data_IF_493634102329
#
_entry.id   IF_493634102329
#
_cell.length_a   1.000
_cell.length_b   1.000
_cell.length_c   1.000
_cell.angle_alpha   90.00
_cell.angle_beta   90.00
_cell.angle_gamma   90.00
#
_symmetry.space_group_name_H-M   'P 1'
#
loop_
_entity.id
_entity.type
_entity.pdbx_description
1 polymer ?
#
# COMPACT_ATOMS: atom_id res chain seq x y z
N UNK A 1 -3.83 -2.48 25.78
CA UNK A 1 -4.70 -1.64 24.51
C UNK A 1 -6.27 -1.95 24.61
N UNK A 2 -6.88 -0.99 24.50
CA UNK A 2 -8.24 -1.14 24.78
C UNK A 2 -8.81 -2.37 23.10
N UNK A 3 -10.07 -3.40 23.55
CA UNK A 3 -10.58 -3.64 22.80
C UNK A 3 -10.14 -3.26 21.14
N UNK A 4 -11.17 -2.50 21.49
CA UNK A 4 -11.33 -1.24 20.23
C UNK A 4 -10.34 -1.25 19.14
N UNK A 5 -9.56 -0.90 19.96
CA UNK A 5 -8.04 -0.29 18.83
C UNK A 5 -7.47 -2.08 18.55
N UNK A 6 -7.86 -3.00 19.36
CA UNK A 6 -7.06 -4.27 18.58
C UNK A 6 -7.71 -4.73 17.52
N UNK A 7 -9.52 -4.36 17.27
CA UNK A 7 -9.98 -4.42 16.22
C UNK A 7 -10.01 -3.78 15.05
N UNK A 8 -9.65 -2.69 15.40
CA UNK A 8 -9.34 -1.64 14.48
C UNK A 8 -8.19 -2.24 13.64
N UNK A 9 -6.95 -2.49 14.62
CA UNK A 9 -5.47 -2.51 13.86
C UNK A 9 -6.04 -3.76 12.84
N UNK A 10 -6.65 -5.14 13.75
CA UNK A 10 -6.65 -6.08 12.69
C UNK A 10 -7.24 -6.14 11.00
N UNK A 11 -9.03 -5.11 11.16
CA UNK A 11 -9.18 -4.62 9.99
C UNK A 11 -8.43 -3.58 9.03
N UNK A 12 -7.59 -2.91 9.42
CA UNK A 12 -6.59 -2.38 8.61
C UNK A 12 -5.28 -3.11 7.94
N UNK A 13 -5.16 -4.16 8.73
CA UNK A 13 -3.77 -4.88 8.82
C UNK A 13 -4.31 -6.53 7.86
N UNK A 14 -5.93 -6.50 7.71
CA UNK A 14 -6.30 -7.56 7.08
C UNK A 14 -6.20 -6.79 5.26
N UNK A 15 -7.12 -5.69 5.19
CA UNK A 15 -6.85 -4.90 3.95
C UNK A 15 -5.40 -4.87 3.11
N UNK A 16 -4.37 -4.33 4.11
CA UNK A 16 -3.10 -4.52 3.93
C UNK A 16 -2.45 -5.99 3.07
N UNK A 17 -2.72 -6.69 3.55
CA UNK A 17 -2.34 -8.24 3.77
C UNK A 17 -2.74 -8.58 2.67
N UNK A 18 -4.00 -8.28 1.74
CA UNK A 18 -4.45 -8.80 0.27
C UNK A 18 -4.29 -7.65 -0.28
N UNK A 19 -3.94 -6.97 -0.28
CA UNK A 19 -2.69 -5.32 -1.34
C UNK A 19 -1.30 -6.15 -1.51
N UNK A 20 -0.45 -6.73 -0.67
CA UNK A 20 0.85 -6.53 -0.73
C UNK A 20 1.38 -7.46 -1.73
N UNK A 21 0.54 -8.77 -2.47
CA UNK A 21 0.59 -9.25 -3.75
C UNK A 21 0.21 -8.80 -5.13
N UNK A 22 -0.34 -7.65 -4.38
CA UNK A 22 -1.01 -6.84 -6.04
C UNK A 22 0.20 -5.97 -6.09
N UNK A 23 0.80 -5.37 -4.74
CA UNK A 23 1.88 -4.18 -5.12
C UNK A 23 3.04 -5.04 -5.29
N UNK A 24 3.40 -6.00 -5.33
CA UNK A 24 4.78 -6.70 -5.28
C UNK A 24 4.54 -7.10 -7.30
N UNK A 25 3.38 -7.67 -7.36
CA UNK A 25 2.96 -7.73 -8.62
C UNK A 25 3.07 -6.33 -9.56
N UNK A 26 2.69 -5.52 -9.04
CA UNK A 26 2.32 -4.17 -10.02
C UNK A 26 4.14 -3.26 -10.12
N UNK A 27 5.23 -3.61 -8.92
CA UNK A 27 6.04 -2.83 -8.66
C UNK A 27 6.88 -3.77 -9.33
N UNK A 28 7.23 -5.26 -9.77
CA UNK A 28 8.50 -5.94 -10.21
C UNK A 28 8.14 -5.23 -11.64
N UNK A 29 6.92 -5.24 -12.03
CA UNK A 29 6.34 -5.30 -13.31
C UNK A 29 6.87 -4.10 -14.14
N UNK A 30 6.66 -2.99 -13.10
CA UNK A 30 6.63 -1.34 -13.56
C UNK A 30 8.26 -0.98 -13.66
N UNK A 31 8.66 -1.85 -12.36
CA UNK A 31 10.53 -1.59 -12.30
C UNK A 31 11.18 -2.37 -13.36
N UNK A 32 10.78 -3.81 -14.07
CA UNK A 32 11.54 -4.23 -14.97
C UNK A 32 11.11 -3.53 -16.18
N UNK A 33 9.34 -3.02 -16.32
CA UNK A 33 9.48 -2.33 -17.67
C UNK A 33 10.71 -0.96 -17.91
N UNK A 34 10.57 -0.02 -16.87
CA UNK A 34 11.71 1.22 -16.63
C UNK A 34 12.97 0.26 -16.97
N UNK A 35 13.73 -0.19 -16.37
CA UNK A 35 14.87 -1.29 -16.43
C UNK A 35 14.99 -1.37 -17.45
N UNK A 36 14.58 -1.81 -18.62
CA UNK A 36 14.59 -2.45 -20.08
C UNK A 36 14.32 -1.38 -20.67
N UNK A 37 12.95 -0.30 -20.13
CA UNK A 37 13.17 0.90 -21.13
C UNK A 37 14.51 2.11 -21.28
N UNK A 38 15.31 2.14 -20.71
CA UNK A 38 16.53 2.48 -19.70
C UNK A 38 17.71 2.74 -21.64
N UNK A 39 16.87 1.44 -22.42
CA UNK A 39 17.88 1.59 -23.69
C UNK A 39 17.06 2.06 -24.83
N UNK A 40 15.57 2.77 -24.51
CA UNK A 40 14.93 3.60 -25.40
C UNK A 40 15.29 4.60 -24.97
N UNK A 41 15.68 5.44 -23.73
CA UNK A 41 15.93 6.50 -23.30
C UNK A 41 15.59 7.90 -24.51
N UNK A 42 14.61 8.34 -23.64
CA UNK A 42 14.04 9.66 -24.31
C UNK A 42 14.44 10.79 -23.12
N UNK A 43 15.87 11.76 -22.97
CA UNK A 43 16.03 13.11 -21.94
C UNK A 43 14.73 13.71 -21.62
N UNK A 44 13.80 13.84 -23.30
CA UNK A 44 12.77 14.99 -22.78
C UNK A 44 11.63 14.32 -22.12
N UNK A 45 11.70 13.45 -21.86
CA UNK A 45 10.31 12.21 -21.13
C UNK A 45 10.81 11.08 -20.55
N UNK A 46 11.72 11.27 -19.20
CA UNK A 46 11.47 10.14 -18.31
C UNK A 46 10.31 9.32 -18.11
N UNK A 47 10.19 8.21 -18.55
CA UNK A 47 9.13 7.53 -18.32
C UNK A 47 8.25 6.99 -19.72
N UNK A 48 8.32 8.27 -20.50
CA UNK A 48 7.60 8.06 -21.74
C UNK A 48 8.38 6.52 -22.40
N UNK A 49 7.14 5.46 -22.83
CA UNK A 49 7.23 4.50 -23.46
C UNK A 49 6.52 3.98 -25.23
N UNK A 50 6.06 5.84 -25.72
CA UNK A 50 5.65 5.85 -26.70
C UNK A 50 5.95 5.14 -28.20
N UNK A 51 7.22 4.98 -27.53
CA UNK A 51 8.32 4.83 -28.85
C UNK A 51 9.19 2.78 -28.14
N UNK A 52 8.62 2.28 -27.31
CA UNK A 52 9.29 1.37 -26.38
C UNK A 52 8.42 0.69 -27.38
N UNK A 53 9.07 -1.10 -27.56
CA UNK A 53 8.39 -2.52 -27.84
C UNK A 53 6.95 -2.11 -27.40
N UNK A 54 5.75 -2.29 -27.86
CA UNK A 54 4.72 -3.40 -27.78
C UNK A 54 4.43 -3.97 -26.66
N UNK A 55 5.70 -4.84 -26.46
CA UNK A 55 5.81 -5.84 -25.54
C UNK A 55 5.69 -5.28 -23.88
N UNK A 56 6.64 -4.19 -24.00
CA UNK A 56 7.11 -3.14 -23.16
C UNK A 56 6.29 -2.61 -22.44
N UNK A 57 5.59 -2.05 -23.31
CA UNK A 57 4.33 -0.65 -22.84
C UNK A 57 3.46 -2.00 -22.43
N UNK A 58 3.42 -3.19 -22.96
CA UNK A 58 1.86 -4.11 -22.37
C UNK A 58 2.44 -4.46 -20.62
N UNK A 59 3.67 -5.00 -20.83
CA UNK A 59 4.34 -5.38 -18.75
C UNK A 59 3.86 -3.89 -18.55
N UNK A 60 4.42 -2.53 -18.81
CA UNK A 60 4.11 -1.58 -17.79
C UNK A 60 2.60 -1.58 -17.89
N UNK A 61 1.78 -1.40 -18.52
CA UNK A 61 0.07 -1.75 -18.66
C UNK A 61 0.00 -2.26 -17.32
N UNK A 62 0.04 -3.44 -17.37
CA UNK A 62 -0.01 -4.24 -16.65
C UNK A 62 0.37 -4.02 -15.30
N UNK A 63 1.68 -4.11 -14.91
CA UNK A 63 1.94 -2.95 -13.94
C UNK A 63 1.22 -2.04 -13.29
N UNK A 64 1.03 -0.84 -14.00
CA UNK A 64 0.25 -0.05 -13.77
C UNK A 64 -1.16 -0.46 -13.41
N UNK A 65 -1.77 -1.24 -13.96
CA UNK A 65 -3.35 -1.70 -13.86
C UNK A 65 -3.30 -2.45 -12.11
N UNK A 66 -2.39 -3.13 -11.92
CA UNK A 66 -2.29 -3.58 -10.83
C UNK A 66 -2.46 -2.37 -9.59
N UNK A 67 -0.96 -1.51 -9.52
CA UNK A 67 -1.69 -0.06 -8.29
C UNK A 67 -3.00 0.65 -8.40
N UNK A 68 -3.63 0.52 -10.00
CA UNK A 68 -4.69 1.42 -10.18
C UNK A 68 -5.44 0.26 -9.36
N UNK A 69 -5.65 -0.83 -9.32
CA UNK A 69 -6.92 -1.84 -8.09
C UNK A 69 -6.58 -1.83 -6.88
N UNK A 70 -5.50 -1.24 -6.49
CA UNK A 70 -4.92 -1.04 -4.90
C UNK A 70 -5.76 -0.37 -4.04
N UNK A 71 -6.19 0.55 -4.11
CA UNK A 71 -7.04 1.26 -3.43
C UNK A 71 -8.56 0.47 -3.11
N UNK A 72 -9.17 -0.02 -4.43
CA UNK A 72 -10.11 -1.21 -5.04
C UNK A 72 -9.69 -2.44 -3.91
N UNK A 73 -8.98 -2.71 -3.56
CA UNK A 73 -8.71 -4.11 -2.87
C UNK A 73 -8.60 -3.70 -1.25
N UNK A 74 -7.82 -2.95 -1.13
CA UNK A 74 -7.58 -2.39 0.55
C UNK A 74 -8.93 -2.09 0.84
N UNK A 75 -9.51 -0.75 0.49
CA UNK A 75 -11.14 -0.55 1.01
C UNK A 75 -11.85 -2.07 0.64
N UNK A 76 -11.89 -2.81 -0.09
CA UNK A 76 -12.80 -3.65 -0.56
C UNK A 76 -12.53 -4.61 0.98
N UNK A 77 -11.39 -5.26 1.17
CA UNK A 77 -10.65 -6.19 2.47
C UNK A 77 -10.98 -5.53 3.61
N UNK A 78 -10.89 -4.12 3.75
CA UNK A 78 -11.17 -3.58 5.27
C UNK A 78 -12.38 -4.06 5.23
N UNK A 79 -13.14 -3.79 4.25
CA UNK A 79 -15.11 -3.17 4.80
C UNK A 79 -15.16 -4.86 5.18
N UNK A 80 -14.65 -5.78 4.12
CA UNK A 80 -15.12 -7.49 4.41
C UNK A 80 -14.54 -7.99 5.16
N UNK A 81 -13.39 -7.04 6.20
CA UNK A 81 -12.66 -7.74 7.18
C UNK A 81 -13.46 -7.47 8.61
N UNK A 82 -14.82 -6.52 8.12
CA UNK A 82 -15.45 -6.17 9.53
C UNK A 82 -16.73 -6.71 8.83
N UNK A 83 -17.35 -6.62 8.15
CA UNK A 83 -18.78 -7.16 7.84
C UNK A 83 -18.88 -8.28 6.99
N UNK A 84 -17.62 -8.83 6.34
CA UNK A 84 -18.03 -9.89 5.47
C UNK A 84 -18.46 -10.17 4.22
N UNK A 85 -18.77 -11.05 3.62
CA UNK A 85 -18.91 -10.82 2.14
C UNK A 85 -20.00 -9.48 1.39
N UNK A 86 -21.09 -8.98 2.66
CA UNK A 86 -22.08 -7.78 1.65
C UNK A 86 -21.38 -6.38 2.13
N UNK A 87 -19.90 -7.03 2.94
CA UNK A 87 -19.35 -5.23 2.70
C UNK A 87 -18.20 -5.36 1.59
N UNK A 88 -18.13 -6.40 0.75
CA UNK A 88 -17.09 -6.25 -0.41
C UNK A 88 -17.16 -5.10 -1.24
N UNK A 89 -18.53 -5.31 -1.46
CA UNK A 89 -18.79 -4.33 -3.12
C UNK A 89 -18.64 -3.00 -2.51
N UNK A 90 -19.43 -2.42 -1.47
CA UNK A 90 -19.38 -1.02 -0.91
C UNK A 90 -18.06 -0.43 -0.77
N UNK A 91 -16.99 -1.09 -0.25
CA UNK A 91 -16.06 -0.96 0.25
C UNK A 91 -15.26 -0.61 -1.11
N UNK A 92 -15.38 -1.64 -2.34
CA UNK A 92 -14.77 -1.71 -3.39
C UNK A 92 -14.99 -0.28 -4.00
N UNK A 93 -16.53 0.09 -4.14
CA UNK A 93 -16.73 1.27 -5.04
C UNK A 93 -16.38 2.34 -4.04
N UNK A 94 -16.26 2.30 -2.79
CA UNK A 94 -15.91 3.71 -2.00
C UNK A 94 -14.60 3.44 -2.61
N UNK A 95 -13.56 2.63 -2.29
CA UNK A 95 -12.26 2.56 -2.62
C UNK A 95 -11.68 2.89 -4.06
N UNK A 96 -12.69 2.85 -5.08
CA UNK A 96 -12.77 3.13 -6.37
C UNK A 96 -13.06 5.01 -6.35
N UNK A 97 -13.93 5.33 -5.84
CA UNK A 97 -14.31 6.74 -5.45
C UNK A 97 -13.46 7.56 -4.85
N UNK A 98 -13.05 6.83 -4.02
CA UNK A 98 -11.68 7.73 -3.51
C UNK A 98 -10.69 8.21 -4.26
N UNK A 99 -10.12 7.42 -5.14
CA UNK A 99 -9.49 8.03 -6.42
C UNK A 99 -9.42 8.86 -7.65
N UNK A 100 -11.27 8.62 -7.35
CA UNK A 100 -11.98 9.30 -8.84
C UNK A 100 -13.05 10.47 -7.93
N UNK A 101 -12.58 11.30 -7.25
CA UNK A 101 -13.76 12.36 -6.32
C UNK A 101 -13.58 13.47 -6.93
N UNK A 102 -12.82 13.37 -8.30
CA UNK A 102 -13.63 14.91 -9.47
C UNK A 102 -12.14 15.36 -9.65
N UNK A 103 -12.38 16.73 -10.64
CA UNK A 103 -11.15 17.00 -11.55
C UNK A 103 -11.06 18.50 -11.16
N UNK A 104 -10.20 18.82 -10.52
CA UNK A 104 -9.60 20.59 -10.61
C UNK A 104 -8.81 20.96 -11.51
N UNK A 105 -8.65 22.09 -12.03
CA UNK A 105 -7.61 22.66 -11.97
C UNK A 105 -6.25 23.01 -12.30
N UNK A 106 -4.83 22.84 -12.58
CA UNK A 106 -4.01 23.41 -12.36
C UNK A 106 -2.98 23.56 -13.45
N UNK A 107 -2.86 24.77 -13.33
CA UNK A 107 -2.17 25.35 -14.40
C UNK A 107 -2.61 25.55 -15.70
N UNK A 108 -3.56 25.72 -16.41
CA UNK A 108 -4.66 25.39 -17.07
C UNK A 108 -4.67 23.98 -17.40
N UNK A 109 -4.43 22.71 -17.05
CA UNK A 109 -4.49 21.56 -16.85
C UNK A 109 -5.16 20.54 -16.55
N UNK A 110 -6.32 19.70 -16.71
CA UNK A 110 -7.40 19.43 -15.63
C UNK A 110 -7.02 17.68 -14.69
N UNK A 111 -6.68 18.03 -13.75
CA UNK A 111 -6.07 17.00 -12.96
C UNK A 111 -7.04 16.36 -11.76
N UNK A 112 -7.28 15.22 -11.92
CA UNK A 112 -8.08 14.24 -11.12
C UNK A 112 -7.36 14.42 -9.60
N UNK A 113 -8.93 14.88 -8.59
CA UNK A 113 -8.67 15.13 -7.43
C UNK A 113 -8.77 13.60 -6.51
N UNK A 114 -7.62 12.93 -6.30
CA UNK A 114 -7.39 12.04 -5.58
C UNK A 114 -7.01 11.64 -3.88
N UNK A 115 -8.27 11.31 -3.47
CA UNK A 115 -7.63 10.86 -1.77
C UNK A 115 -6.79 9.63 -1.11
N UNK A 116 -6.18 9.09 -2.69
CA UNK A 116 -5.22 8.08 -2.79
C UNK A 116 -5.87 7.09 -1.45
N UNK A 117 -4.57 6.19 -1.38
CA UNK A 117 -4.35 5.44 -0.17
C UNK A 117 -5.01 5.91 1.09
N UNK A 118 -5.24 7.06 1.32
CA UNK A 118 -5.44 7.70 2.52
C UNK A 118 -7.51 7.57 2.31
N UNK A 119 -8.09 7.70 1.57
CA UNK A 119 -9.21 7.49 1.11
C UNK A 119 -9.90 6.32 0.83
N UNK A 120 -9.03 5.49 0.54
CA UNK A 120 -9.07 4.03 0.59
C UNK A 120 -9.25 3.19 1.53
N UNK A 121 -8.58 3.84 2.59
CA UNK A 121 -8.72 3.48 4.32
C UNK A 121 -10.20 3.80 4.63
N UNK A 122 -10.17 5.32 4.82
CA UNK A 122 -10.99 5.73 5.27
C UNK A 122 -12.65 5.32 4.66
N UNK A 123 -12.94 5.07 3.10
CA UNK A 123 -13.75 4.50 2.93
C UNK A 123 -14.09 2.86 3.21
N UNK A 124 -13.13 2.27 3.79
CA UNK A 124 -13.19 0.68 3.78
C UNK A 124 -13.84 0.47 5.13
N UNK A 125 -13.39 1.62 6.26
CA UNK A 125 -13.82 1.65 7.12
C UNK A 125 -15.28 1.60 7.19
N UNK A 126 -15.53 2.91 6.54
CA UNK A 126 -16.87 3.87 6.25
C UNK A 126 -18.14 2.63 5.82
N UNK A 127 -17.49 1.90 5.19
CA UNK A 127 -18.33 1.05 4.48
C UNK A 127 -18.87 -0.26 4.85
N UNK A 128 -17.62 -0.76 5.98
CA UNK A 128 -17.82 -1.85 7.09
C UNK A 128 -18.86 -1.32 8.11
N UNK A 129 -18.72 0.07 8.78
CA UNK A 129 -19.22 0.35 9.74
C UNK A 129 -20.58 0.52 9.41
N UNK A 130 -21.26 1.25 8.26
CA UNK A 130 -22.66 1.17 7.69
C UNK A 130 -23.22 -0.26 7.07
N UNK A 131 -22.56 -1.22 6.77
CA UNK A 131 -22.88 -2.47 6.22
C UNK A 131 -22.93 -3.23 7.95
N UNK A 132 -22.69 -2.79 8.72
CA UNK A 132 -22.54 -3.53 9.92
C UNK A 132 -23.51 -3.11 10.87
N UNK A 133 -24.14 -1.68 10.37
CA UNK A 133 -25.18 -0.96 11.30
C UNK A 133 -26.48 -1.46 10.40
N UNK A 134 -26.33 -1.60 9.31
CA UNK A 134 -27.49 -2.52 8.16
C UNK A 134 -28.15 -3.91 8.69
N UNK A 135 -26.87 -4.54 9.28
CA UNK A 135 -27.18 -5.80 9.83
C UNK A 135 -27.96 -5.91 10.83
N UNK A 136 -27.71 -4.89 11.83
CA UNK A 136 -28.31 -4.88 12.98
C UNK A 136 -30.46 -4.07 12.88
N UNK A 137 -30.35 -3.85 11.73
CA UNK A 137 -31.80 -3.26 11.55
C UNK A 137 -32.51 -4.76 11.92
N UNK A 138 -33.83 -4.48 12.21
CA UNK A 138 -34.88 -5.67 12.25
C UNK A 138 -35.37 -5.92 11.16
N UNK A 139 -35.76 -7.07 10.23
CA UNK A 139 -35.86 -6.97 9.28
C UNK A 139 -37.11 -8.39 9.05
N UNK A 140 -37.90 -7.96 8.42
CA UNK A 140 -39.15 -8.92 7.91
C UNK A 140 -39.19 -10.29 7.25
N UNK A 141 -39.14 -11.32 7.73
CA UNK A 141 -38.56 -12.74 7.05
C UNK A 141 -38.28 -13.26 5.73
N UNK A 142 -38.82 -12.33 4.89
CA UNK A 142 -39.04 -12.62 3.64
C UNK A 142 -38.00 -11.46 2.69
N UNK A 143 -37.42 -10.39 3.26
CA UNK A 143 -36.46 -9.29 3.23
C UNK A 143 -34.65 -10.02 3.69
N UNK A 144 -35.37 -10.87 4.31
CA UNK A 144 -33.76 -11.26 5.47
C UNK A 144 -32.86 -12.09 4.21
N UNK A 145 -33.24 -12.71 3.03
CA UNK A 145 -32.75 -13.69 2.50
C UNK A 145 -32.01 -12.82 1.22
N UNK A 146 -32.70 -11.43 0.86
CA UNK A 146 -32.39 -10.75 -0.08
C UNK A 146 -31.15 -9.53 0.24
N UNK A 147 -31.29 -9.20 1.96
CA UNK A 147 -30.31 -8.42 2.64
C UNK A 147 -28.75 -8.08 1.97
N UNK A 148 -28.15 -9.47 2.37
CA UNK A 148 -26.68 -9.31 1.94
C UNK A 148 -26.32 -9.71 0.57
N UNK A 149 -27.58 -9.62 -0.37
CA UNK A 149 -27.01 -10.13 -1.68
C UNK A 149 -27.18 -8.67 -2.15
N UNK A 150 -28.34 -8.38 -2.31
CA UNK A 150 -28.75 -6.89 -2.76
C UNK A 150 -29.22 -5.39 -2.28
N UNK A 151 -29.79 -5.68 -1.00
CA UNK A 151 -29.98 -4.26 -0.65
C UNK A 151 -28.75 -4.00 0.22
N UNK A 152 -28.45 -4.77 0.71
CA UNK A 152 -26.82 -3.99 1.46
C UNK A 152 -25.90 -3.85 0.35
N UNK A 153 -25.22 -4.10 -0.33
CA UNK A 153 -24.43 -3.82 -1.75
C UNK A 153 -24.92 -2.76 -2.16
N UNK A 154 -26.11 -2.42 -2.30
CA UNK A 154 -26.65 -1.13 -3.04
C UNK A 154 -26.73 -0.08 -2.23
N UNK A 155 -27.62 -0.47 -1.33
CA UNK A 155 -27.76 1.20 0.08
C UNK A 155 -26.19 1.66 0.47
N UNK A 156 -25.33 0.59 1.34
CA UNK A 156 -23.87 0.96 1.61
C UNK A 156 -23.02 1.68 0.00
N UNK A 157 -23.37 1.21 -0.93
CA UNK A 157 -22.60 1.94 -1.83
C UNK A 157 -23.14 3.07 -2.07
N UNK A 158 -24.27 3.40 -2.22
CA UNK A 158 -24.49 4.74 -2.38
C UNK A 158 -24.48 5.76 -1.15
N UNK A 159 -24.48 5.17 0.49
CA UNK A 159 -24.03 5.89 1.33
C UNK A 159 -22.56 6.16 1.20
N UNK A 160 -22.20 5.60 1.13
CA UNK A 160 -20.55 5.47 0.75
C UNK A 160 -19.80 6.84 -0.33
N UNK A 161 -20.62 6.23 -1.33
CA UNK A 161 -20.50 7.05 -2.50
C UNK A 161 -21.29 8.47 -1.98
N UNK A 162 -22.09 8.50 -1.88
CA UNK A 162 -22.30 9.96 -1.53
C UNK A 162 -21.33 10.97 -0.43
N UNK A 163 -21.19 10.18 0.45
CA UNK A 163 -20.19 10.57 1.53
C UNK A 163 -18.61 11.25 1.18
N UNK A 164 -18.24 10.03 0.53
CA UNK A 164 -16.52 9.93 -0.15
C UNK A 164 -17.28 11.22 -1.16
N UNK A 165 -17.83 11.38 -2.09
CA UNK A 165 -17.96 12.70 -3.12
C UNK A 165 -18.65 13.68 -2.66
N UNK A 166 -19.48 13.82 -1.84
CA UNK A 166 -19.93 15.18 -1.41
C UNK A 166 -19.57 15.83 -0.18
N UNK A 167 -18.98 14.75 0.51
CA UNK A 167 -18.68 15.54 2.17
C UNK A 167 -17.11 15.31 2.80
N UNK A 168 -16.41 13.98 2.29
CA UNK A 168 -15.17 13.76 3.21
C UNK A 168 -14.24 13.44 1.55
N UNK A 169 -14.29 13.32 0.87
CA UNK A 169 -13.39 13.22 -0.40
C UNK A 169 -12.07 14.34 -0.46
N UNK A 170 -12.57 15.64 -0.95
CA UNK A 170 -11.94 16.60 -0.91
C UNK A 170 -11.25 17.43 0.08
N UNK A 171 -11.91 17.08 1.21
CA UNK A 171 -11.22 17.22 2.92
C UNK A 171 -9.87 16.05 2.93
N UNK A 172 -9.98 15.15 2.22
CA UNK A 172 -8.93 14.09 2.18
C UNK A 172 -7.96 14.06 1.77
N UNK A 173 -8.18 14.29 -0.03
CA UNK A 173 -7.26 14.84 -1.01
C UNK A 173 -6.58 16.40 -0.47
N UNK A 174 -7.44 17.30 -0.20
CA UNK A 174 -6.04 18.22 0.01
C UNK A 174 -5.44 17.35 1.61
N UNK A 175 -5.86 16.96 2.49
CA UNK A 175 -4.70 16.31 3.45
C UNK A 175 -3.32 15.89 2.65
N UNK A 176 -3.80 14.47 1.63
CA UNK A 176 -2.82 14.24 0.71
C UNK A 176 -1.91 15.46 0.37
N UNK A 177 -2.32 16.08 -0.62
CA UNK A 177 -1.67 16.62 -1.09
C UNK A 177 -0.73 17.74 -0.46
N UNK A 178 -1.49 18.23 0.73
CA UNK A 178 -0.66 18.80 2.23
C UNK A 178 0.64 18.05 2.89
N UNK A 179 0.41 16.86 3.11
CA UNK A 179 1.11 16.05 3.09
C UNK A 179 2.56 15.88 2.60
N UNK A 180 2.12 15.42 0.83
CA UNK A 180 3.17 15.20 0.14
C UNK A 180 3.77 16.32 -0.39
N UNK A 181 3.14 17.72 -0.14
CA UNK A 181 3.78 18.77 -0.58
C UNK A 181 5.20 19.01 0.93
N UNK A 182 4.12 18.67 1.98
CA UNK A 182 5.15 18.88 3.30
C UNK A 182 6.46 17.58 3.47
N UNK A 183 5.96 16.99 2.74
CA UNK A 183 7.33 15.55 2.59
C UNK A 183 7.96 16.21 1.74
N UNK A 184 7.66 16.84 0.39
CA UNK A 184 8.65 17.17 -0.90
C UNK A 184 9.78 18.70 0.31
N UNK A 185 8.81 19.37 1.05
CA UNK A 185 9.79 20.71 1.47
C UNK A 185 11.05 19.83 2.86
N UNK A 186 10.49 18.54 3.54
CA UNK A 186 11.55 18.32 4.43
C UNK A 186 12.31 17.32 3.12
N UNK A 187 11.95 16.98 1.67
CA UNK A 187 13.08 16.34 1.06
C UNK A 187 13.81 17.08 0.48
N UNK A 188 13.22 18.62 0.42
CA UNK A 188 14.76 19.82 -0.14
C UNK A 188 15.46 20.27 1.07
N UNK A 189 14.83 20.09 2.16
CA UNK A 189 15.61 20.93 3.31
C UNK A 189 16.60 19.44 4.29
N UNK A 190 16.62 18.18 4.27
CA UNK A 190 16.99 17.28 5.28
C UNK A 190 16.16 15.54 4.65
N UNK A 191 16.77 15.49 3.43
CA UNK A 191 16.64 14.18 3.16
C UNK A 191 16.97 12.71 4.17
N UNK A 192 18.06 13.34 4.71
CA UNK A 192 18.61 12.30 5.10
C UNK A 192 18.06 11.93 6.84
N UNK A 193 17.25 13.08 7.50
CA UNK A 193 16.50 12.82 8.75
C UNK A 193 15.02 11.76 7.95
N UNK A 194 14.71 12.45 7.41
CA UNK A 194 13.11 11.77 6.54
C UNK A 194 12.92 10.17 6.28
N UNK A 195 14.77 9.54 5.28
CA UNK A 195 15.37 8.50 5.07
C UNK A 195 15.05 7.67 6.24
N UNK A 196 16.26 8.22 7.39
CA UNK A 196 16.47 7.54 8.61
C UNK A 196 15.06 7.25 9.62
N UNK A 197 14.31 8.30 9.96
CA UNK A 197 12.91 7.79 10.16
C UNK A 197 12.06 6.74 9.52
N UNK A 198 12.06 6.62 8.16
CA UNK A 198 11.36 5.77 7.32
C UNK A 198 12.22 4.04 7.59
N UNK A 199 13.50 4.42 7.55
CA UNK A 199 14.54 3.34 7.27
C UNK A 199 14.54 2.19 8.40
N UNK A 200 14.11 3.40 10.24
CA UNK A 200 14.24 2.71 11.31
C UNK A 200 12.83 2.07 11.00
N UNK A 201 11.95 2.78 10.65
CA UNK A 201 10.26 2.32 10.64
C UNK A 201 10.23 0.84 9.63
N UNK A 202 10.70 0.85 8.20
CA UNK A 202 10.97 -0.25 7.85
C UNK A 202 11.69 -1.49 8.73
N UNK A 203 12.88 -1.27 9.18
CA UNK A 203 13.78 -2.26 9.62
C UNK A 203 13.19 -2.41 11.47
N UNK A 204 12.54 -1.93 11.60
CA UNK A 204 12.48 -1.99 13.47
C UNK A 204 11.71 -3.34 13.98
N UNK A 205 10.13 -3.70 12.97
CA UNK A 205 9.79 -5.26 13.47
C UNK A 205 9.85 -6.08 11.84
N UNK A 206 10.97 -5.85 11.09
CA UNK A 206 11.16 -6.59 10.30
C UNK A 206 10.23 -7.87 9.04
N UNK A 207 9.11 -7.12 8.78
CA UNK A 207 7.96 -7.11 7.77
C UNK A 207 6.72 -7.00 8.87
N UNK A 208 6.50 -6.43 10.37
CA UNK A 208 6.13 -5.99 11.29
C UNK A 208 4.58 -5.15 10.63
N UNK A 209 3.90 -4.69 11.46
CA UNK A 209 2.72 -3.69 11.72
C UNK A 209 3.96 -2.45 11.29
N UNK A 210 5.09 -2.00 11.90
CA UNK A 210 5.33 -0.57 11.59
C UNK A 210 6.46 -0.36 10.47
N UNK A 211 6.94 -1.65 10.12
CA UNK A 211 7.10 -1.69 8.56
C UNK A 211 6.03 -1.37 7.43
N UNK A 212 5.21 -2.62 7.84
CA UNK A 212 4.00 -2.16 7.11
C UNK A 212 3.20 -0.63 6.96
N UNK A 213 3.32 0.07 7.99
CA UNK A 213 2.88 1.70 7.54
C UNK A 213 3.38 2.19 6.93
N UNK A 214 5.07 2.22 7.21
CA UNK A 214 5.89 2.74 6.50
C UNK A 214 5.83 2.62 4.79
N UNK A 215 5.61 1.36 4.80
CA UNK A 215 5.89 0.86 3.33
C UNK A 215 4.61 1.35 2.63
N UNK A 216 3.23 1.53 2.92
CA UNK A 216 2.35 1.45 2.56
C UNK A 216 2.16 3.14 2.55
N UNK A 217 2.58 3.77 3.38
CA UNK A 217 2.20 4.93 3.28
C UNK A 217 3.71 5.74 2.06
N UNK A 218 4.78 5.18 1.72
CA UNK A 218 5.50 5.36 0.40
C UNK A 218 4.96 5.06 -0.40
N UNK A 219 4.06 3.83 -0.53
CA UNK A 219 3.47 3.18 -2.13
C UNK A 219 2.57 4.52 -2.13
N UNK A 220 1.17 4.44 -0.95
CA UNK A 220 0.32 5.88 -1.29
C UNK A 220 0.95 7.01 -1.58
N UNK A 221 2.16 7.19 -1.90
CA UNK A 221 2.40 8.84 -2.60
C UNK A 221 3.22 8.47 -3.67
N UNK A 222 3.21 7.22 -4.14
CA UNK A 222 3.53 7.05 -5.66
C UNK A 222 2.39 7.74 -6.56
N UNK A 223 1.30 7.53 -5.99
CA UNK A 223 -0.26 8.26 -7.17
C UNK A 223 -0.26 9.96 -6.70
N UNK A 224 0.94 10.29 -6.01
CA UNK A 224 1.00 11.93 -5.73
C UNK A 224 2.07 12.40 -6.58
N UNK A 225 2.97 11.55 -7.12
CA UNK A 225 3.94 11.75 -7.86
C UNK A 225 5.28 11.68 -7.04
N UNK A 226 5.61 11.58 -5.90
CA UNK A 226 6.23 11.67 -4.96
C UNK A 226 7.37 10.37 -4.57
N UNK A 227 7.86 10.07 -5.41
CA UNK A 227 8.63 8.63 -5.53
C UNK A 227 9.75 8.38 -4.58
N UNK A 228 10.45 9.82 -4.09
CA UNK A 228 11.49 9.97 -3.24
C UNK A 228 11.62 8.53 -2.22
N UNK A 229 9.72 9.07 -1.15
CA UNK A 229 9.97 8.53 -0.02
C UNK A 229 9.85 7.13 -0.15
N UNK A 230 9.38 6.78 -1.37
CA UNK A 230 9.06 4.70 -0.88
C UNK A 230 10.13 4.81 -1.93
N UNK A 231 11.53 5.16 -2.76
CA UNK A 231 12.77 4.78 -3.31
C UNK A 231 13.62 5.08 -1.55
N UNK A 232 13.57 5.32 -0.73
CA UNK A 232 14.20 5.75 0.93
C UNK A 232 13.88 3.91 0.92
N UNK A 233 12.21 3.56 1.21
CA UNK A 233 11.79 2.55 2.19
C UNK A 233 12.32 1.15 1.32
N UNK A 234 12.01 1.37 0.18
CA UNK A 234 12.80 0.19 -1.15
C UNK A 234 13.94 -0.21 -0.49
N UNK A 235 14.98 0.95 -0.76
CA UNK A 235 16.26 1.00 -0.22
C UNK A 235 16.16 0.21 0.97
N UNK A 236 15.70 0.68 1.94
CA UNK A 236 15.86 0.24 3.51
C UNK A 236 14.90 -1.21 3.82
N UNK A 237 13.96 -1.54 2.97
CA UNK A 237 13.32 -2.98 3.14
C UNK A 237 14.05 -4.35 3.20
N UNK A 238 15.11 -4.28 2.25
CA UNK A 238 16.68 -5.10 1.77
C UNK A 238 17.75 -5.12 2.98
N UNK A 239 17.59 -4.02 3.59
CA UNK A 239 19.15 -3.77 4.08
C UNK A 239 18.94 -5.34 5.24
N UNK A 240 18.32 -5.34 6.36
CA UNK A 240 18.92 -6.25 7.20
C UNK A 240 18.71 -7.41 6.62
N UNK A 241 18.11 -8.28 6.30
CA UNK A 241 17.86 -9.26 4.94
C UNK A 241 19.46 -9.32 4.85
N UNK A 242 19.81 -8.74 3.71
CA UNK A 242 21.01 -8.55 2.73
C UNK A 242 22.16 -8.39 3.72
N UNK A 243 22.29 -8.00 4.86
CA UNK A 243 23.17 -7.40 5.95
C UNK A 243 23.50 -8.59 6.66
N UNK A 244 22.61 -9.31 7.18
CA UNK A 244 22.71 -10.36 7.71
C UNK A 244 22.96 -11.72 6.95
N UNK A 245 22.69 -12.02 5.70
CA UNK A 245 23.34 -12.46 4.87
C UNK A 245 24.78 -12.66 4.61
N UNK A 246 25.05 -11.41 4.19
CA UNK A 246 26.62 -10.63 3.86
C UNK A 246 27.35 -10.91 5.00
N UNK A 247 26.81 -11.05 6.32
CA UNK A 247 27.77 -11.33 7.51
C UNK A 247 28.27 -12.64 7.65
N UNK A 248 26.97 -13.93 7.46
CA UNK A 248 27.51 -15.19 7.72
C UNK A 248 28.17 -15.58 6.37
N UNK A 249 28.71 -14.80 5.13
CA UNK A 249 29.70 -15.25 4.42
C UNK A 249 30.61 -14.61 4.25
N UNK A 250 31.20 -13.45 4.82
CA UNK A 250 32.47 -12.80 4.95
C UNK A 250 32.74 -13.21 6.77
N UNK A 251 31.83 -13.45 7.87
CA UNK A 251 32.43 -14.05 9.11
C UNK A 251 32.05 -15.16 9.20
N UNK A 252 32.11 -16.28 8.38
CA UNK A 252 31.28 -17.91 8.17
C UNK A 252 31.74 -18.35 9.93
N UNK A 253 33.01 -18.31 10.42
CA UNK A 253 33.33 -18.66 11.16
C UNK A 253 32.86 -18.52 12.36
N UNK A 254 32.01 -17.23 12.65
CA UNK A 254 31.71 -16.87 14.26
C UNK A 254 30.10 -17.40 13.86
N UNK A 255 29.26 -17.66 13.13
CA UNK A 255 28.08 -18.64 12.81
C UNK A 255 27.83 -19.94 13.01
N UNK A 256 26.83 -20.84 13.44
CA UNK A 256 27.14 -21.43 13.14
C UNK A 256 25.83 -21.88 11.82
N UNK A 257 26.57 -23.43 11.88
CA UNK A 257 25.26 -24.23 10.37
C UNK A 257 23.70 -23.88 9.79
N UNK A 258 23.31 -23.56 11.21
CA UNK A 258 21.85 -23.32 10.87
C UNK A 258 21.64 -21.92 10.58
N UNK A 259 22.56 -20.98 10.99
CA UNK A 259 22.74 -19.04 10.89
C UNK A 259 23.23 -19.06 9.44
N UNK A 260 24.22 -19.82 8.66
CA UNK A 260 24.79 -19.75 7.40
C UNK A 260 23.72 -20.07 6.75
N UNK A 261 23.19 -21.22 6.87
CA UNK A 261 21.85 -21.56 5.58
C UNK A 261 20.88 -20.75 5.77
N UNK A 262 20.51 -20.49 6.53
CA UNK A 262 19.38 -18.75 7.15
C UNK A 262 20.29 -17.68 6.26
N UNK A 263 21.11 -17.37 6.17
CA UNK A 263 22.28 -16.29 5.69
C UNK A 263 21.82 -16.78 4.11
N UNK A 264 22.03 -17.36 3.61
CA UNK A 264 21.84 -17.52 2.50
C UNK A 264 20.15 -17.64 1.93
N UNK A 265 19.21 -18.22 2.57
CA UNK A 265 18.05 -17.79 2.59
C UNK A 265 17.67 -16.00 2.96
N UNK A 266 18.17 -15.43 4.04
CA UNK A 266 17.89 -13.98 4.20
C UNK A 266 18.72 -13.27 2.78
N UNK A 267 19.63 -13.40 2.09
CA UNK A 267 20.31 -13.18 1.09
C UNK A 267 19.07 -13.19 -0.35
N UNK A 268 18.59 -14.34 -0.22
CA UNK A 268 17.66 -14.26 -1.36
C UNK A 268 16.38 -13.48 -1.20
N UNK A 269 15.78 -13.36 0.04
CA UNK A 269 14.55 -12.61 0.64
C UNK A 269 15.04 -11.41 0.36
N UNK A 270 16.05 -10.88 0.40
CA UNK A 270 16.54 -9.75 0.62
C UNK A 270 16.70 -8.86 -0.58
N UNK A 271 16.75 -9.74 -1.83
CA UNK A 271 17.47 -9.52 -3.12
C UNK A 271 15.77 -9.28 -3.81
N UNK A 272 14.54 -9.42 -3.21
CA UNK A 272 13.36 -9.24 -3.73
C UNK A 272 12.47 -8.35 -2.99
N UNK A 273 13.14 -8.04 -1.57
CA UNK A 273 12.34 -7.26 -0.86
C UNK A 273 11.84 -7.75 0.19
N UNK A 274 12.14 -8.68 0.69
CA UNK A 274 11.14 -9.80 2.06
C UNK A 274 12.38 -9.23 3.09
N UNK A 275 11.87 -8.76 4.06
CA UNK A 275 12.93 -8.29 5.13
C UNK A 275 12.57 -9.18 6.46
N UNK A 276 11.52 -10.16 6.28
CA UNK A 276 11.31 -11.25 7.20
C UNK A 276 12.26 -12.40 7.19
N UNK A 277 13.27 -12.14 6.10
CA UNK A 277 14.67 -13.17 6.19
C UNK A 277 15.74 -12.62 7.30
N UNK A 278 15.29 -11.70 7.94
CA UNK A 278 16.33 -11.12 9.38
C UNK A 278 15.42 -11.29 10.55
N UNK A 279 14.36 -12.12 10.55
CA UNK A 279 13.43 -12.81 11.89
C UNK A 279 14.25 -13.69 12.54
N UNK A 280 14.55 -15.01 11.94
CA UNK A 280 15.57 -16.03 12.54
C UNK A 280 16.82 -15.18 13.67
N UNK A 281 17.48 -14.64 13.07
CA UNK A 281 18.78 -13.71 13.88
C UNK A 281 18.31 -13.11 14.44
N UNK A 282 17.44 -11.92 14.24
CA UNK A 282 16.98 -11.06 14.99
C UNK A 282 16.10 -12.07 16.71
N UNK A 283 15.41 -13.10 16.27
CA UNK A 283 14.84 -14.13 17.23
C UNK A 283 16.04 -14.60 18.34
N UNK A 284 17.38 -14.90 17.70
CA UNK A 284 18.32 -15.69 18.19
C UNK A 284 19.12 -14.65 19.32
N UNK A 285 19.29 -13.56 18.39
CA UNK A 285 20.16 -12.27 19.52
C UNK A 285 19.74 -10.85 18.66
N UNK A 286 18.44 -10.51 19.48
CA UNK A 286 18.29 -9.20 19.59
C UNK A 286 18.84 -7.86 19.48
N UNK A 287 20.00 -8.60 20.44
CA UNK A 287 20.79 -6.76 20.73
C UNK A 287 21.80 -6.80 19.39
N UNK A 288 22.33 -7.67 19.45
CA UNK A 288 23.20 -8.01 18.05
C UNK A 288 22.67 -7.42 16.33
N UNK A 289 21.77 -7.70 16.08
CA UNK A 289 20.70 -7.28 15.16
C UNK A 289 19.72 -6.31 14.95
#
# INVERSE_FOLDING_TARGET
MPESLRKLRQYLLSGVSYVIPIIACGGILIALAIAINSKWYSPTAPGNFDHSPKTLQLIMQIGVAAFTIMPVILSGFIAYSMAGKPGLAPGCIGGWLATHIGTTMVDGVPKDVSAGFLGAIVTGLLAGYIVMAMKRLPMHKYVRPIMPILIIPIVASLIVGVVILKLIGIPIADAMTWLSNWLHVMSAGNKIVLAMILGAMIAFDMGGPVNKVAFFFGAGLIEHGNYMVMGAVAAAICTPPLGLGLATFIYRKIWSEEERDAGIAAAAMGMIGITEGAIPFAAADPLRV
#
